data_IF_057741947610
#
_entry.id   IF_057741947610
#
_cell.length_a   1.000
_cell.length_b   1.000
_cell.length_c   1.000
_cell.angle_alpha   90.00
_cell.angle_beta   90.00
_cell.angle_gamma   90.00
#
_symmetry.space_group_name_H-M   'P 1'
#
loop_
_entity.id
_entity.type
_entity.pdbx_description
1 polymer ?
#
# COMPACT_ATOMS: atom_id res chain seq x y z
N UNK A 1 12.20 -13.95 -5.12
CA UNK A 1 10.98 -15.43 -4.67
C UNK A 1 11.08 -16.27 -5.71
N UNK A 2 11.17 -17.26 -5.12
CA UNK A 2 10.99 -18.78 -5.70
C UNK A 2 9.48 -19.45 -5.80
N UNK A 3 8.79 -18.98 -7.14
CA UNK A 3 7.73 -20.17 -7.64
C UNK A 3 6.60 -19.35 -6.73
N UNK A 4 5.71 -18.64 -7.49
CA UNK A 4 4.18 -19.14 -7.33
C UNK A 4 3.41 -18.98 -5.64
N UNK A 5 4.24 -18.65 -4.70
CA UNK A 5 3.41 -18.64 -3.38
C UNK A 5 3.51 -17.45 -2.76
N UNK A 6 2.16 -16.79 -2.84
CA UNK A 6 2.25 -16.29 -2.20
C UNK A 6 2.58 -15.25 -0.80
N UNK A 7 3.53 -14.74 -0.47
CA UNK A 7 3.71 -14.02 0.64
C UNK A 7 3.73 -12.83 1.07
N UNK A 8 3.25 -13.24 2.66
CA UNK A 8 2.87 -11.78 3.19
C UNK A 8 4.37 -11.05 4.04
N UNK A 9 4.56 -10.02 3.81
CA UNK A 9 5.45 -9.29 4.27
C UNK A 9 4.61 -7.89 5.22
N UNK A 10 5.26 -7.97 6.59
CA UNK A 10 4.68 -6.43 7.18
C UNK A 10 5.06 -5.18 6.62
N UNK A 11 4.46 -4.24 6.62
CA UNK A 11 4.48 -3.17 6.62
C UNK A 11 3.78 -1.79 7.36
N UNK A 12 4.35 -0.55 7.21
CA UNK A 12 3.68 0.72 8.13
C UNK A 12 3.54 1.38 7.18
N UNK A 13 2.17 1.90 7.00
CA UNK A 13 1.65 3.31 6.57
C UNK A 13 1.91 4.42 7.50
N UNK A 14 3.35 4.71 6.63
CA UNK A 14 3.70 6.57 7.19
C UNK A 14 3.04 7.72 6.72
N UNK A 15 2.32 7.67 5.53
CA UNK A 15 1.33 8.69 5.83
C UNK A 15 0.28 8.28 4.69
N UNK A 16 -0.84 9.00 4.83
CA UNK A 16 -2.18 8.79 4.04
C UNK A 16 -2.27 10.15 3.12
N UNK A 17 -2.61 10.45 2.27
CA UNK A 17 -2.36 11.34 1.21
C UNK A 17 -3.97 11.15 0.31
N UNK A 18 -5.33 11.25 0.59
CA UNK A 18 -6.29 11.61 0.38
C UNK A 18 -6.66 12.22 -1.18
N UNK A 19 -6.17 13.18 -0.66
CA UNK A 19 -5.70 14.59 -1.96
C UNK A 19 -4.97 14.43 -3.04
N UNK A 20 -3.79 13.42 -3.05
CA UNK A 20 -2.85 13.25 -4.00
C UNK A 20 -3.11 12.64 -5.35
N UNK A 21 -2.75 13.23 -6.30
CA UNK A 21 -2.94 12.77 -8.07
C UNK A 21 -1.82 11.83 -8.05
N UNK A 22 -2.14 10.72 -9.08
CA UNK A 22 -1.26 10.11 -9.86
C UNK A 22 -0.76 8.90 -8.94
N UNK A 23 -1.88 8.33 -8.25
CA UNK A 23 -1.71 6.89 -7.38
C UNK A 23 -0.21 7.01 -5.95
N UNK A 24 -0.42 8.24 -5.71
CA UNK A 24 0.42 8.61 -4.34
C UNK A 24 -0.19 8.63 -3.12
N UNK A 25 -1.39 7.78 -3.00
CA UNK A 25 -2.30 7.95 -1.85
C UNK A 25 -1.78 7.81 -0.59
N UNK A 26 -0.72 7.21 -0.53
CA UNK A 26 -0.14 6.58 0.74
C UNK A 26 1.20 6.45 0.65
N UNK A 27 2.33 6.31 1.71
CA UNK A 27 3.56 6.21 1.96
C UNK A 27 3.75 4.77 2.67
N UNK A 28 3.85 4.14 2.09
CA UNK A 28 4.47 2.78 2.99
C UNK A 28 5.81 2.38 2.99
N UNK A 29 6.08 1.88 4.54
CA UNK A 29 7.55 1.34 4.36
C UNK A 29 7.61 -0.07 4.89
N UNK A 30 8.40 -1.15 4.24
CA UNK A 30 8.96 -2.38 4.64
C UNK A 30 9.22 -2.14 6.13
N UNK A 31 8.28 -3.12 7.00
CA UNK A 31 9.47 -3.20 8.14
C UNK A 31 9.55 -4.88 8.44
N UNK A 32 9.11 -5.57 7.58
CA UNK A 32 9.59 -7.19 7.33
C UNK A 32 11.08 -7.33 7.58
N UNK A 33 11.59 -7.61 8.19
CA UNK A 33 12.96 -8.02 8.29
C UNK A 33 13.53 -9.02 7.35
N UNK A 34 12.81 -10.11 7.06
CA UNK A 34 13.03 -10.98 6.15
C UNK A 34 12.93 -10.65 5.18
N UNK A 35 12.53 -9.66 4.49
CA UNK A 35 12.35 -8.87 3.20
C UNK A 35 13.41 -8.20 3.02
N UNK A 36 13.20 -7.65 3.92
CA UNK A 36 14.70 -6.07 3.97
C UNK A 36 16.32 -6.63 3.84
N UNK A 37 16.27 -7.67 4.68
CA UNK A 37 17.57 -8.73 4.50
C UNK A 37 18.13 -9.79 3.04
N UNK A 38 16.57 -9.92 2.10
CA UNK A 38 16.60 -10.59 1.06
C UNK A 38 16.43 -9.78 0.04
N UNK A 39 16.07 -8.72 -0.19
CA UNK A 39 15.92 -7.86 -0.97
C UNK A 39 16.36 -6.04 -1.04
N UNK A 40 16.38 -6.00 0.24
CA UNK A 40 16.25 -4.25 0.48
C UNK A 40 15.37 -3.61 0.72
N UNK A 41 14.37 -4.41 0.45
CA UNK A 41 12.93 -3.67 0.64
C UNK A 41 11.73 -3.99 -0.80
N UNK A 42 11.20 -3.04 -1.85
CA UNK A 42 10.30 -2.63 -2.36
C UNK A 42 10.80 -3.71 -3.41
N UNK A 43 10.64 -4.47 -4.40
CA UNK A 43 10.94 -4.97 -5.72
C UNK A 43 10.37 -4.68 -6.88
N UNK A 44 10.86 -5.23 -8.16
CA UNK A 44 9.73 -4.40 -9.36
C UNK A 44 8.84 -5.84 -9.51
N UNK A 45 7.76 -6.09 -9.46
CA UNK A 45 6.60 -7.01 -9.32
C UNK A 45 5.53 -7.20 -8.12
N UNK A 46 6.25 -6.60 -7.21
CA UNK A 46 4.70 -5.72 -5.87
C UNK A 46 4.24 -4.92 -5.93
N UNK A 47 4.31 -4.09 -7.49
CA UNK A 47 3.56 -3.48 -7.81
C UNK A 47 1.69 -4.18 -8.19
N UNK A 48 0.84 -3.81 -7.66
CA UNK A 48 -0.74 -4.03 -7.59
C UNK A 48 -0.87 -5.02 -6.08
N UNK A 49 0.48 -5.33 -5.24
CA UNK A 49 -0.12 -6.45 -4.41
C UNK A 49 -0.69 -5.23 -3.22
N UNK A 50 -1.26 -6.22 -2.65
CA UNK A 50 -2.64 -5.53 -1.69
C UNK A 50 -2.26 -5.38 -0.67
N UNK A 51 -2.69 -4.30 -0.25
CA UNK A 51 -2.34 -3.78 2.09
C UNK A 51 -3.97 -3.85 2.36
N UNK A 52 -3.74 -4.70 3.13
CA UNK A 52 -4.27 -5.23 4.19
C UNK A 52 -3.82 -4.98 5.39
N UNK A 53 -4.89 -4.20 5.95
CA UNK A 53 -4.74 -4.04 7.65
C UNK A 53 -6.55 -4.76 8.45
N UNK A 54 -6.34 -4.94 8.89
CA UNK A 54 -7.16 -5.38 10.20
C UNK A 54 -7.93 -6.21 9.26
N UNK A 55 -7.63 -7.55 8.47
CA UNK A 55 -8.20 -7.95 7.45
C UNK A 55 -9.31 -7.81 6.34
N UNK A 56 -8.77 -6.39 6.32
CA UNK A 56 -9.79 -5.63 5.20
C UNK A 56 -8.40 -4.87 4.43
N UNK A 57 -8.82 -4.66 2.59
CA UNK A 57 -8.19 -3.99 1.63
C UNK A 57 -8.35 -2.86 1.71
N UNK A 58 -7.01 -2.20 2.40
CA UNK A 58 -6.90 -0.36 2.38
C UNK A 58 -6.23 0.40 1.38
N UNK A 59 -5.52 -1.08 0.12
CA UNK A 59 -4.77 -0.29 -1.21
C UNK A 59 -4.08 -1.20 -1.60
N UNK A 60 -3.32 -0.78 -2.66
CA UNK A 60 -2.57 -1.41 -2.85
C UNK A 60 -0.94 -0.66 -3.60
N UNK A 61 0.00 -1.25 -3.61
CA UNK A 61 1.48 -0.90 -3.85
C UNK A 61 1.28 -0.45 -4.91
N UNK A 62 2.02 0.82 -5.10
CA UNK A 62 2.46 1.16 -6.86
C UNK A 62 3.56 0.90 -7.24
N UNK A 63 4.38 1.92 -6.19
CA UNK A 63 5.88 2.30 -7.17
C UNK A 63 6.92 2.53 -5.87
N UNK A 64 8.09 2.33 -5.99
CA UNK A 64 9.53 2.40 -5.25
C UNK A 64 9.92 3.54 -5.09
N UNK A 65 10.48 4.00 -3.75
CA UNK A 65 11.01 5.06 -3.85
C UNK A 65 12.72 4.60 -4.74
N UNK A 66 13.14 6.08 -5.48
CA UNK A 66 14.32 5.63 -6.31
C UNK A 66 15.62 6.02 -5.13
N UNK A 67 15.23 6.00 -4.03
CA UNK A 67 16.31 6.69 -3.16
C UNK A 67 16.20 5.62 -2.08
N UNK A 68 14.98 5.25 -1.46
CA UNK A 68 14.72 4.29 -0.59
C UNK A 68 14.10 3.10 -1.43
N UNK A 69 14.54 1.98 -1.32
CA UNK A 69 13.69 0.82 -1.34
C UNK A 69 12.92 0.13 -0.66
N UNK A 70 13.22 1.13 0.57
CA UNK A 70 12.29 0.49 2.30
C UNK A 70 11.33 0.70 1.78
N UNK A 71 11.06 2.33 0.99
CA UNK A 71 9.83 3.12 1.22
C UNK A 71 8.94 3.22 -0.20
N UNK A 72 7.65 3.06 -0.58
CA UNK A 72 7.11 3.15 -1.69
C UNK A 72 5.87 4.19 -1.38
N UNK A 73 5.20 3.97 -2.58
CA UNK A 73 3.58 4.91 -2.48
C UNK A 73 2.50 3.50 -2.80
N UNK A 74 1.27 3.90 -2.10
CA UNK A 74 0.56 2.91 -2.51
C UNK A 74 -0.93 4.08 -2.74
N UNK A 75 -1.58 3.24 -3.58
CA UNK A 75 -2.77 4.19 -3.60
C UNK A 75 -4.19 2.98 -3.18
N UNK A 76 -5.04 4.17 -2.61
CA UNK A 76 -6.25 3.60 -1.58
C UNK A 76 -6.99 3.20 -2.38
N UNK A 77 -7.79 1.90 -1.98
CA UNK A 77 -8.64 1.24 -2.04
C UNK A 77 -10.09 1.88 -2.47
N UNK A 78 -10.41 3.23 -2.21
CA UNK A 78 -11.54 4.11 -2.16
C UNK A 78 -11.51 4.53 -3.87
N UNK A 79 -10.07 4.94 -3.91
CA UNK A 79 -9.94 5.18 -5.62
C UNK A 79 -9.87 4.57 -6.35
N UNK A 80 -9.76 2.99 -5.86
CA UNK A 80 -9.71 2.21 -6.94
C UNK A 80 -11.51 1.55 -7.09
N UNK A 81 -12.28 1.60 -6.00
CA UNK A 81 -13.94 1.75 -5.84
C UNK A 81 -14.17 2.56 -6.91
N UNK A 82 -13.77 4.13 -6.91
CA UNK A 82 -14.55 5.33 -7.59
C UNK A 82 -13.88 5.19 -9.29
N UNK A 83 -12.78 4.61 -9.35
CA UNK A 83 -12.20 4.47 -10.54
C UNK A 83 -13.20 3.41 -11.17
N UNK A 84 -13.56 2.52 -10.49
CA UNK A 84 -14.04 1.35 -10.94
C UNK A 84 -15.48 1.48 -11.71
N UNK A 85 -16.39 2.73 -10.72
CA UNK A 85 -17.34 3.37 -11.30
C UNK A 85 -18.27 2.54 -9.82
N UNK A 86 -17.52 1.49 -8.93
CA UNK A 86 -18.29 1.09 -7.87
C UNK A 86 -19.28 1.53 -7.15
N UNK A 87 -18.26 2.80 -6.50
CA UNK A 87 -19.21 4.07 -5.79
C UNK A 87 -18.52 5.26 -6.59
N UNK A 88 -19.78 6.16 -5.88
CA UNK A 88 -19.35 7.48 -6.59
C UNK A 88 -18.66 8.09 -6.00
N UNK A 89 -18.29 9.48 -6.67
CA UNK A 89 -17.13 9.55 -6.13
C UNK A 89 -17.13 11.22 -4.88
N UNK A 90 -18.71 11.45 -4.44
CA UNK A 90 -19.33 11.92 -3.36
C UNK A 90 -18.91 11.56 -1.98
N UNK A 91 -18.99 10.48 -1.58
CA UNK A 91 -18.95 9.63 -0.30
C UNK A 91 -17.48 9.79 0.35
N UNK A 92 -16.51 11.57 -0.07
CA UNK A 92 -15.07 10.98 0.62
C UNK A 92 -15.28 12.58 1.67
N UNK A 93 -16.22 13.12 2.24
CA UNK A 93 -16.00 13.73 3.30
C UNK A 93 -15.86 13.08 4.38
N UNK A 94 -15.10 11.92 4.61
CA UNK A 94 -15.23 11.21 6.14
C UNK A 94 -13.49 12.09 7.44
N UNK A 95 -13.68 12.51 7.97
CA UNK A 95 -12.67 12.89 8.78
C UNK A 95 -11.26 11.94 9.10
N UNK A 96 -10.14 12.32 8.51
CA UNK A 96 -9.32 11.29 8.57
C UNK A 96 -8.27 11.31 9.24
N UNK A 97 -8.83 11.76 10.41
CA UNK A 97 -7.78 12.00 11.92
C UNK A 97 -7.72 10.78 12.34
N UNK A 98 -8.49 8.94 12.34
CA UNK A 98 -8.81 7.99 13.26
C UNK A 98 -7.47 7.24 12.68
N UNK A 99 -7.03 6.89 11.48
CA UNK A 99 -6.17 5.71 11.08
C UNK A 99 -4.88 5.88 11.81
N UNK A 100 -4.52 4.62 12.96
CA UNK A 100 -3.60 4.46 13.35
C UNK A 100 -3.16 3.16 12.76
N UNK A 101 -1.44 3.22 12.21
CA UNK A 101 -0.93 2.69 11.17
C UNK A 101 0.33 1.24 12.11
N UNK A 102 -0.41 0.30 11.46
CA UNK A 102 0.49 -0.68 11.39
C UNK A 102 -0.36 -1.97 11.02
N UNK A 103 0.44 -2.59 9.49
CA UNK A 103 -0.24 -2.90 8.39
C UNK A 103 0.55 -4.32 7.64
N UNK A 104 -0.24 -5.70 7.25
CA UNK A 104 0.48 -6.39 6.59
C UNK A 104 0.22 -6.23 4.74
N UNK A 105 0.97 -6.33 3.94
CA UNK A 105 0.83 -6.96 2.68
C UNK A 105 0.57 -8.23 2.70
N UNK A 106 0.02 -8.59 1.52
CA UNK A 106 -0.20 -9.74 0.66
C UNK A 106 0.45 -9.75 -0.36
N UNK A 107 1.50 -10.49 -1.23
CA UNK A 107 2.25 -10.26 -2.01
C UNK A 107 1.95 -11.91 -2.74
#
# INVERSE_FOLDING_TARGET
MKGDKIEKFKIQIEQVNPHSTEGKGMIIKIVDQRLLQKTGGIIQGMSGSPIIQDGKLVGAVTHVFINDPSRGYGVLAEWMLYDSGVLPKHVSERNYAEFGAMTNIAC
#
